data_IF_671468638304
#
_entry.id   IF_671468638304
#
_cell.length_a   1.000
_cell.length_b   1.000
_cell.length_c   1.000
_cell.angle_alpha   90.00
_cell.angle_beta   90.00
_cell.angle_gamma   90.00
#
_symmetry.space_group_name_H-M   'P 1'
#
loop_
_entity.id
_entity.type
_entity.pdbx_description
1 polymer ?
#
# COMPACT_ATOMS: atom_id res chain seq x y z
N UNK A 1 5.93 18.08 7.64
CA UNK A 1 5.04 17.09 8.46
C UNK A 1 5.36 16.04 7.31
N UNK A 2 5.84 15.16 8.27
CA UNK A 2 5.83 13.59 7.93
C UNK A 2 4.36 12.96 7.92
N UNK A 3 3.76 12.84 6.77
CA UNK A 3 2.49 12.22 6.75
C UNK A 3 2.65 10.99 7.46
N UNK A 4 1.80 11.02 8.69
CA UNK A 4 2.36 9.48 9.32
C UNK A 4 1.58 8.13 8.87
N UNK A 5 0.91 8.38 7.82
CA UNK A 5 0.54 7.68 6.88
C UNK A 5 0.59 7.43 5.57
N UNK A 6 1.52 6.61 4.99
CA UNK A 6 0.99 6.53 3.28
C UNK A 6 -0.30 5.59 2.77
N UNK A 7 -1.20 6.26 2.12
CA UNK A 7 -2.43 5.90 1.50
C UNK A 7 -2.49 5.75 0.48
N UNK A 8 -2.77 4.45 -0.27
CA UNK A 8 -2.76 3.05 -0.99
C UNK A 8 -4.46 2.88 -1.13
N UNK A 9 -5.04 2.87 -2.59
CA UNK A 9 -6.16 3.25 -3.09
C UNK A 9 -7.03 1.39 -3.26
N UNK A 10 -5.51 0.62 -3.84
CA UNK A 10 -5.67 -0.55 -4.18
C UNK A 10 -5.85 -1.40 -3.35
N UNK A 11 -7.32 -2.13 -3.10
CA UNK A 11 -7.52 -3.01 -2.34
C UNK A 11 -6.56 -4.16 -1.99
N UNK A 12 -6.16 -4.64 -3.61
CA UNK A 12 -5.74 -5.57 -3.89
C UNK A 12 -3.52 -5.55 -2.89
N UNK A 13 -3.44 -4.57 -3.89
CA UNK A 13 -1.93 -3.77 -3.06
C UNK A 13 -2.06 -4.18 -1.82
N UNK A 14 -3.42 -3.22 -0.83
CA UNK A 14 -3.13 -3.28 0.09
C UNK A 14 -3.01 -4.59 1.01
N UNK A 15 -4.15 -5.28 0.60
CA UNK A 15 -4.30 -7.16 0.84
C UNK A 15 -2.91 -7.64 0.99
N UNK A 16 -2.58 -7.18 -0.31
CA UNK A 16 -1.04 -7.92 -0.40
C UNK A 16 0.41 -7.62 0.75
N UNK A 17 0.31 -6.16 0.98
CA UNK A 17 0.86 -5.73 2.21
C UNK A 17 0.64 -6.20 3.29
N UNK A 18 -0.54 -5.91 3.29
CA UNK A 18 -1.33 -6.97 5.21
C UNK A 18 -0.53 -8.40 5.28
N UNK A 19 -0.67 -9.15 3.82
CA UNK A 19 -0.35 -10.28 4.04
C UNK A 19 1.44 -10.90 4.70
N UNK A 20 2.32 -9.72 3.98
CA UNK A 20 3.74 -9.40 4.42
C UNK A 20 4.00 -8.55 5.99
N UNK A 21 2.71 -8.57 6.52
CA UNK A 21 3.09 -7.94 7.98
C UNK A 21 2.58 -6.64 7.94
N UNK A 22 2.30 -6.26 7.55
CA UNK A 22 2.44 -4.14 7.49
C UNK A 22 0.62 -4.42 7.88
N UNK A 23 0.09 -3.89 8.72
CA UNK A 23 -1.11 -3.44 9.35
C UNK A 23 -1.62 -1.78 8.51
N UNK A 24 -3.18 -1.75 8.44
CA UNK A 24 -3.36 -0.48 7.63
C UNK A 24 -4.42 -0.01 8.37
N UNK A 25 -4.82 0.90 8.25
CA UNK A 25 -6.39 1.71 8.45
C UNK A 25 -6.65 1.65 7.11
N UNK A 26 -8.16 1.76 7.32
CA UNK A 26 -9.44 1.99 6.29
C UNK A 26 -9.99 3.30 7.22
N UNK A 27 -9.92 3.88 5.39
CA UNK A 27 -10.65 5.24 5.67
C UNK A 27 -11.80 6.28 4.45
N UNK A 28 -12.35 6.59 4.51
CA UNK A 28 -13.23 7.50 3.40
C UNK A 28 -12.93 8.95 3.31
N UNK A 29 -12.33 8.69 1.99
CA UNK A 29 -11.85 10.08 1.52
C UNK A 29 -13.24 10.58 1.19
N UNK A 30 -12.47 12.36 1.59
CA UNK A 30 -13.83 13.58 1.21
C UNK A 30 -14.66 12.98 -0.13
N UNK A 31 -14.48 12.80 -1.56
CA UNK A 31 -14.58 11.82 -2.37
C UNK A 31 -15.14 10.82 -2.25
N UNK A 32 -15.43 10.38 -0.90
CA UNK A 32 -16.08 8.76 -0.87
C UNK A 32 -15.17 8.20 -1.40
N UNK A 33 -13.64 7.98 -1.39
CA UNK A 33 -12.94 6.27 -1.93
C UNK A 33 -12.82 6.02 -0.78
N UNK A 34 -12.29 4.82 -0.62
CA UNK A 34 -11.68 3.99 0.49
C UNK A 34 -10.04 4.06 0.27
N UNK A 35 -9.37 4.35 1.46
CA UNK A 35 -7.98 4.87 1.83
C UNK A 35 -7.71 3.39 2.48
N UNK A 36 -6.88 2.99 2.00
CA UNK A 36 -5.76 2.23 2.81
C UNK A 36 -4.51 2.58 3.51
N UNK A 37 -4.34 3.26 4.98
CA UNK A 37 -3.32 4.05 5.26
C UNK A 37 -2.37 3.23 6.41
N UNK A 38 -0.71 3.11 5.70
CA UNK A 38 -0.02 2.26 6.62
C UNK A 38 0.71 3.30 6.91
N UNK A 39 1.47 2.92 8.37
CA UNK A 39 2.87 4.04 9.09
C UNK A 39 3.55 3.93 7.80
N UNK A 40 3.76 5.36 7.86
CA UNK A 40 4.87 5.47 6.45
C UNK A 40 6.21 5.38 7.40
N UNK A 41 6.53 4.29 6.36
CA UNK A 41 8.09 3.79 7.38
C UNK A 41 9.09 3.52 5.84
N UNK A 42 10.12 3.78 5.85
CA UNK A 42 11.51 3.35 4.86
C UNK A 42 11.14 2.01 4.70
N UNK A 43 10.66 0.99 5.46
CA UNK A 43 10.41 -0.77 5.53
C UNK A 43 9.10 -0.91 4.42
N UNK A 44 8.05 -0.19 4.70
CA UNK A 44 6.71 -0.40 3.73
C UNK A 44 6.90 0.21 2.65
N UNK A 45 7.91 1.32 2.04
CA UNK A 45 8.28 1.96 0.51
C UNK A 45 9.46 0.41 0.02
N UNK A 46 10.05 -0.12 0.56
CA UNK A 46 10.74 -1.07 0.02
C UNK A 46 10.06 -2.01 -0.29
N UNK A 47 9.18 -2.64 0.47
CA UNK A 47 8.05 -3.80 0.37
C UNK A 47 7.31 -3.48 -1.18
N UNK A 48 6.80 -2.02 -1.22
CA UNK A 48 5.85 -1.69 -2.22
C UNK A 48 6.48 -1.35 -3.21
N UNK A 49 8.54 -0.81 -3.43
CA UNK A 49 9.11 -1.42 -4.62
C UNK A 49 9.40 -2.28 -4.93
N UNK A 50 9.39 -3.38 -4.11
CA UNK A 50 9.46 -4.80 -4.52
C UNK A 50 8.31 -5.56 -5.27
N UNK A 51 7.28 -5.28 -4.80
CA UNK A 51 5.76 -5.53 -5.02
C UNK A 51 5.73 -4.71 -6.96
N UNK A 52 5.81 -4.34 -7.21
CA UNK A 52 5.77 -3.34 -8.13
C UNK A 52 6.80 -3.73 -9.05
N UNK A 53 8.17 -3.99 -8.95
CA UNK A 53 9.10 -4.61 -9.87
C UNK A 53 8.94 -6.08 -10.02
N UNK A 54 8.14 -6.70 -9.00
CA UNK A 54 7.89 -8.20 -9.45
C UNK A 54 6.32 -7.97 -10.27
N UNK A 55 5.89 -7.31 -10.18
CA UNK A 55 4.22 -7.12 -10.98
C UNK A 55 5.28 -7.02 -12.37
N UNK A 56 6.15 -5.97 -12.79
CA UNK A 56 6.76 -6.01 -14.35
C UNK A 56 7.20 -6.84 -14.76
N UNK A 57 7.65 -8.00 -14.08
CA UNK A 57 8.53 -9.29 -14.21
C UNK A 57 7.18 -10.17 -14.62
N UNK A 58 6.30 -9.77 -13.71
CA UNK A 58 4.81 -11.04 -14.07
C UNK A 58 3.97 -10.49 -15.11
N UNK A 59 3.86 -9.61 -15.52
CA UNK A 59 2.97 -8.69 -16.19
C UNK A 59 3.05 -9.12 -18.29
N UNK A 60 3.51 -11.02 -18.11
CA UNK A 60 4.05 -11.38 -19.46
C UNK A 60 2.72 -12.52 -19.64
N UNK A 61 2.01 -12.99 -18.24
CA UNK A 61 0.90 -13.97 -18.75
C UNK A 61 -0.12 -13.33 -18.80
#
# INVERSE_FOLDING_TARGET
>A
MEEKYYNIEKKSLATALNWMGFKFYIWTSREGKTLYGFEDTNKLHRALEGLLELRKQVKIL
#
